data_IF_123453396558
#
_entry.id   IF_123453396558
#
_cell.length_a   1.000
_cell.length_b   1.000
_cell.length_c   1.000
_cell.angle_alpha   90.00
_cell.angle_beta   90.00
_cell.angle_gamma   90.00
#
_symmetry.space_group_name_H-M   'P 1'
#
loop_
_entity.id
_entity.type
_entity.pdbx_description
1 polymer ?
#
# COMPACT_ATOMS: atom_id res chain seq x y z
N UNK A 1 -18.92 17.27 4.27
CA UNK A 1 -19.35 15.76 5.18
C UNK A 1 -18.88 16.19 6.26
N UNK A 2 -17.61 16.55 7.29
CA UNK A 2 -16.78 16.53 7.99
C UNK A 2 -16.91 15.13 8.62
N UNK A 3 -17.21 13.94 7.88
CA UNK A 3 -16.82 12.18 8.51
C UNK A 3 -15.51 12.52 7.97
N UNK A 4 -15.01 11.06 8.37
CA UNK A 4 -13.77 10.68 8.37
C UNK A 4 -14.39 9.52 6.72
N UNK A 5 -12.89 9.33 5.81
CA UNK A 5 -13.28 8.23 5.30
C UNK A 5 -12.22 7.11 5.00
N UNK A 6 -12.33 6.30 3.99
CA UNK A 6 -11.21 5.48 3.69
C UNK A 6 -11.79 4.76 2.84
N UNK A 7 -10.82 4.94 1.30
CA UNK A 7 -10.25 4.69 0.49
C UNK A 7 -9.33 3.60 -0.12
N UNK A 8 -10.02 2.60 -0.78
CA UNK A 8 -8.98 1.53 -1.59
C UNK A 8 -9.12 1.55 -2.62
N UNK A 9 -8.08 2.53 -3.37
CA UNK A 9 -8.11 2.32 -5.12
C UNK A 9 -7.32 1.07 -5.61
N UNK A 10 -7.70 0.13 -6.22
CA UNK A 10 -7.02 -0.91 -6.97
C UNK A 10 -6.65 -0.26 -8.59
N UNK A 11 -5.61 -0.13 -8.74
CA UNK A 11 -5.53 0.11 -10.97
C UNK A 11 -5.44 -1.33 -11.33
N UNK A 12 -5.82 -1.57 -12.29
CA UNK A 12 -5.69 -2.58 -13.12
C UNK A 12 -3.87 -2.74 -13.88
N UNK A 13 -3.10 -1.86 -14.02
CA UNK A 13 -1.82 -1.41 -14.65
C UNK A 13 -0.92 -2.01 -13.17
N UNK A 14 -0.16 -3.11 -13.93
CA UNK A 14 0.35 -4.28 -14.81
C UNK A 14 -0.25 -5.08 -14.17
N UNK A 15 -1.83 -5.79 -14.62
CA UNK A 15 -1.76 -7.22 -14.27
C UNK A 15 -2.11 -7.67 -15.38
N UNK A 16 -2.00 -8.77 -15.69
CA UNK A 16 -1.90 -10.01 -17.04
C UNK A 16 -3.40 -9.41 -17.57
N UNK A 17 -3.20 -9.52 -18.55
CA UNK A 17 -4.59 -9.34 -19.37
C UNK A 17 -5.07 -8.03 -19.25
N UNK A 18 -4.38 -7.00 -19.24
CA UNK A 18 -4.48 -5.59 -19.30
C UNK A 18 -4.03 -4.88 -20.34
N UNK A 19 -4.33 -3.85 -20.95
CA UNK A 19 -3.76 -2.84 -21.59
C UNK A 19 -3.88 -1.86 -21.72
N UNK A 20 -2.62 -0.87 -22.10
CA UNK A 20 -2.47 0.70 -22.24
C UNK A 20 -3.23 1.56 -23.31
N UNK A 21 -4.01 2.47 -22.94
CA UNK A 21 -4.82 3.07 -23.53
C UNK A 21 -4.16 3.36 -24.76
N UNK A 22 -4.95 3.94 -26.36
CA UNK A 22 -4.00 4.22 -27.28
C UNK A 22 -3.46 5.02 -27.03
N UNK A 23 -3.92 6.03 -26.21
CA UNK A 23 -2.93 7.55 -26.32
C UNK A 23 -2.07 7.73 -25.53
N UNK A 24 -1.95 6.29 -24.82
CA UNK A 24 -0.26 6.46 -23.85
C UNK A 24 0.50 5.34 -24.61
N UNK A 25 -0.02 5.06 -26.02
CA UNK A 25 0.89 4.03 -26.89
C UNK A 25 2.11 4.78 -26.72
N UNK A 26 3.19 4.26 -26.46
CA UNK A 26 4.68 4.52 -26.89
C UNK A 26 5.35 5.96 -25.86
N UNK A 27 4.53 6.25 -24.71
CA UNK A 27 4.57 7.15 -23.94
C UNK A 27 5.81 7.31 -23.50
N UNK A 28 6.26 5.86 -22.75
CA UNK A 28 7.61 6.05 -22.16
C UNK A 28 8.63 5.26 -23.03
N UNK A 29 8.52 5.27 -24.58
CA UNK A 29 9.46 5.19 -25.13
C UNK A 29 10.40 4.02 -25.25
N UNK A 30 10.07 2.99 -24.41
CA UNK A 30 10.02 1.79 -23.97
C UNK A 30 9.43 0.37 -24.57
N UNK A 31 8.45 0.04 -23.56
CA UNK A 31 7.72 -1.18 -24.00
C UNK A 31 6.42 -1.09 -23.58
N UNK A 32 5.14 -2.12 -23.81
CA UNK A 32 3.88 -1.67 -23.31
C UNK A 32 3.85 -1.82 -21.28
N UNK A 33 4.51 -2.82 -20.92
CA UNK A 33 5.06 -3.13 -19.58
C UNK A 33 4.78 -1.11 -18.98
N UNK A 34 6.27 -0.57 -19.66
CA UNK A 34 6.48 0.70 -19.49
C UNK A 34 5.55 2.04 -19.32
N UNK A 35 4.92 1.49 -20.69
CA UNK A 35 4.18 2.71 -21.02
C UNK A 35 2.52 2.50 -19.97
N UNK A 36 2.29 1.22 -19.66
CA UNK A 36 1.41 1.08 -18.70
C UNK A 36 1.42 1.37 -17.24
N UNK A 37 2.70 1.53 -16.87
CA UNK A 37 3.76 2.40 -15.71
C UNK A 37 3.36 3.51 -15.47
N UNK A 38 3.37 3.97 -16.59
CA UNK A 38 3.41 5.72 -17.25
C UNK A 38 1.89 6.04 -16.56
N UNK A 39 1.47 5.89 -16.91
CA UNK A 39 0.05 5.65 -17.35
C UNK A 39 -0.70 5.31 -15.51
N UNK A 40 -0.36 4.30 -15.17
CA UNK A 40 -0.47 4.06 -13.58
C UNK A 40 0.02 5.55 -12.86
N UNK A 41 1.11 5.89 -12.62
CA UNK A 41 1.60 6.96 -12.29
C UNK A 41 1.04 8.29 -12.63
N UNK A 42 0.34 8.46 -13.86
CA UNK A 42 -0.50 9.40 -13.73
C UNK A 42 -1.99 9.91 -12.90
N UNK A 43 -2.35 8.34 -12.83
CA UNK A 43 -3.22 8.08 -12.27
C UNK A 43 -3.10 8.29 -10.77
N UNK A 44 -2.03 8.06 -10.09
CA UNK A 44 -2.27 8.48 -8.97
C UNK A 44 -1.45 10.10 -8.70
N UNK A 45 -1.11 10.35 -9.37
CA UNK A 45 -1.49 12.11 -9.53
C UNK A 45 -2.46 12.34 -9.50
N UNK A 46 -3.62 12.22 -10.68
CA UNK A 46 -5.00 12.76 -10.94
C UNK A 46 -5.61 12.79 -9.01
N UNK A 47 -5.38 11.33 -8.60
CA UNK A 47 -5.70 11.13 -7.35
C UNK A 47 -4.98 11.87 -5.58
N UNK A 48 -3.68 12.17 -6.40
CA UNK A 48 -3.16 13.28 -5.18
C UNK A 48 -3.49 14.49 -5.86
N UNK A 49 -3.22 15.15 -6.68
CA UNK A 49 -3.94 16.46 -7.28
C UNK A 49 -5.74 16.78 -6.33
N UNK A 50 -6.48 15.66 -6.75
CA UNK A 50 -7.77 16.05 -6.34
C UNK A 50 -7.63 16.26 -4.53
N UNK A 51 -6.91 15.53 -4.16
CA UNK A 51 -6.77 15.85 -2.59
C UNK A 51 -6.16 17.30 -1.99
N UNK A 52 -5.63 18.12 -3.03
CA UNK A 52 -5.23 19.31 -2.95
C UNK A 52 -6.21 20.39 -3.18
N UNK A 53 -7.12 19.64 -4.56
CA UNK A 53 -8.28 20.54 -4.61
C UNK A 53 -8.99 20.77 -3.92
N UNK A 54 -9.28 19.24 -3.00
CA UNK A 54 -10.61 19.64 -1.95
C UNK A 54 -9.67 19.89 -0.86
N UNK A 55 -8.59 20.60 -0.45
CA UNK A 55 -7.95 21.31 0.58
C UNK A 55 -7.69 20.16 1.67
N UNK A 56 -7.89 18.67 1.79
CA UNK A 56 -7.57 17.94 2.82
C UNK A 56 -6.45 16.80 2.48
N UNK A 57 -5.59 17.24 2.06
CA UNK A 57 -4.47 16.75 1.68
C UNK A 57 -3.77 16.51 2.47
N UNK A 58 -3.57 17.68 3.45
CA UNK A 58 -2.37 17.78 4.81
C UNK A 58 -3.20 17.13 6.08
N UNK A 59 -4.86 16.76 5.96
CA UNK A 59 -5.11 15.42 6.41
C UNK A 59 -5.19 13.96 6.35
N UNK A 60 -4.82 13.82 5.48
CA UNK A 60 -5.32 12.86 4.45
C UNK A 60 -3.67 12.07 4.66
N UNK A 61 -3.75 10.93 4.91
CA UNK A 61 -2.79 9.49 5.08
C UNK A 61 -2.75 8.70 3.86
N UNK A 62 -1.70 9.48 2.80
CA UNK A 62 -1.70 8.23 1.44
C UNK A 62 -0.88 7.21 1.74
N UNK A 63 -1.23 6.18 1.27
CA UNK A 63 -0.45 4.60 1.33
C UNK A 63 -0.55 4.16 0.00
N UNK A 64 0.86 3.89 -0.77
CA UNK A 64 1.22 3.35 -2.13
C UNK A 64 2.14 2.46 -1.52
N UNK A 65 1.31 1.31 -2.43
CA UNK A 65 2.17 -0.62 -2.73
C UNK A 65 1.83 -1.03 -3.54
N UNK A 66 2.56 -2.34 -4.11
CA UNK A 66 1.84 -3.15 -4.82
C UNK A 66 1.40 -4.59 -4.02
N UNK A 67 0.80 -5.08 -4.44
CA UNK A 67 0.17 -6.47 -3.75
C UNK A 67 1.66 -7.68 -3.84
N UNK A 68 2.14 -8.17 -4.89
CA UNK A 68 3.25 -8.60 -4.74
C UNK A 68 4.67 -8.35 -5.95
N UNK A 69 5.58 -8.97 -6.21
CA UNK A 69 6.58 -9.14 -7.05
C UNK A 69 5.95 -9.07 -8.49
N UNK A 70 7.18 -8.75 -9.39
CA UNK A 70 6.51 -8.71 -10.71
C UNK A 70 5.90 -10.22 -11.44
N UNK A 71 5.28 -10.27 -12.51
CA UNK A 71 5.35 -11.53 -13.28
C UNK A 71 5.69 -11.60 -14.47
N UNK A 72 6.72 -12.63 -14.44
CA UNK A 72 7.81 -12.86 -15.93
C UNK A 72 6.91 -13.10 -16.82
N UNK A 73 6.28 -14.11 -16.26
CA UNK A 73 5.54 -15.30 -17.18
C UNK A 73 4.58 -14.07 -18.28
N UNK A 74 3.99 -13.15 -18.03
CA UNK A 74 3.10 -12.46 -18.69
C UNK A 74 3.63 -11.10 -18.97
N UNK A 75 4.63 -10.53 -18.48
CA UNK A 75 5.63 -9.13 -18.49
C UNK A 75 6.60 -9.57 -18.33
N UNK A 76 7.44 -10.29 -19.47
CA UNK A 76 8.84 -10.86 -19.30
C UNK A 76 9.73 -9.25 -19.70
N UNK A 77 9.15 -8.35 -19.77
CA UNK A 77 10.20 -7.06 -20.00
C UNK A 77 9.58 -6.33 -18.34
N UNK A 78 9.00 -6.50 -17.39
CA UNK A 78 8.73 -5.57 -16.43
C UNK A 78 10.12 -5.52 -15.68
N UNK A 79 9.71 -4.67 -14.74
CA UNK A 79 10.96 -4.36 -13.65
C UNK A 79 11.55 -4.87 -12.79
N UNK A 80 12.69 -5.55 -12.89
CA UNK A 80 13.30 -6.75 -12.17
C UNK A 80 13.58 -5.79 -10.60
N UNK A 81 13.46 -6.93 -9.45
CA UNK A 81 14.32 -6.47 -8.46
C UNK A 81 15.62 -7.03 -8.24
N UNK A 82 16.42 -6.72 -7.44
CA UNK A 82 18.26 -7.37 -7.16
C UNK A 82 17.64 -8.43 -6.54
N UNK A 83 16.54 -8.76 -6.01
CA UNK A 83 15.96 -10.44 -5.15
C UNK A 83 15.27 -11.08 -6.38
N UNK A 84 15.77 -12.37 -5.27
CA UNK A 84 15.82 -13.49 -5.72
C UNK A 84 14.14 -14.01 -6.13
N UNK A 85 13.67 -14.61 -7.33
CA UNK A 85 12.47 -14.78 -8.38
C UNK A 85 11.39 -13.84 -8.20
N UNK A 86 10.17 -13.83 -8.50
CA UNK A 86 9.22 -13.36 -9.09
C UNK A 86 7.64 -13.84 -8.26
N UNK A 87 6.49 -13.26 -8.80
CA UNK A 87 5.23 -13.37 -7.98
C UNK A 87 4.98 -15.16 -7.88
N UNK A 88 4.16 -15.50 -7.47
CA UNK A 88 3.87 -16.82 -6.74
C UNK A 88 4.94 -17.73 -6.46
N UNK A 89 6.27 -17.20 -5.71
CA UNK A 89 6.62 -18.27 -5.02
C UNK A 89 7.43 -17.32 -3.34
N UNK A 90 8.01 -18.31 -2.92
CA UNK A 90 8.72 -17.62 -1.71
C UNK A 90 9.69 -17.50 -1.45
N UNK A 91 10.22 -16.62 -2.48
CA UNK A 91 11.41 -15.73 -2.49
C UNK A 91 11.29 -14.17 -2.26
N UNK A 92 12.36 -13.23 -1.70
CA UNK A 92 11.95 -12.35 -1.52
C UNK A 92 11.75 -11.65 -3.11
N UNK A 93 11.67 -11.93 -3.94
CA UNK A 93 11.06 -11.24 -5.47
C UNK A 93 9.83 -11.37 -5.28
N UNK A 94 8.84 -12.27 -5.15
CA UNK A 94 8.02 -11.66 -4.94
C UNK A 94 7.24 -11.49 -3.70
N UNK A 95 7.67 -10.86 -2.30
CA UNK A 95 6.72 -10.51 -1.50
C UNK A 95 7.76 -9.22 -0.65
N UNK A 96 9.08 -8.62 -1.33
CA UNK A 96 9.62 -8.22 -1.41
C UNK A 96 9.09 -6.22 -2.44
N UNK A 97 8.17 -5.24 -1.94
CA UNK A 97 7.60 -4.22 -3.04
C UNK A 97 7.62 -3.43 -2.47
N UNK A 98 7.95 -2.50 -3.02
CA UNK A 98 8.00 -1.00 -2.94
C UNK A 98 6.69 -0.42 -1.78
N UNK A 99 7.00 0.24 -0.84
CA UNK A 99 5.93 0.88 -0.11
C UNK A 99 6.16 2.24 -0.03
N UNK A 100 5.47 3.73 -0.04
CA UNK A 100 5.28 4.79 0.32
C UNK A 100 4.14 5.14 0.87
N UNK A 101 4.27 5.79 2.37
CA UNK A 101 3.61 6.45 3.05
C UNK A 101 3.53 8.11 3.18
N UNK A 102 2.32 8.79 2.83
CA UNK A 102 3.01 10.35 2.71
C UNK A 102 1.41 10.59 4.03
N UNK A 103 2.20 11.67 4.95
CA UNK A 103 1.11 12.32 6.38
C UNK A 103 1.59 13.17 7.00
N UNK A 104 1.09 14.74 5.95
CA UNK A 104 2.06 15.72 6.42
C UNK A 104 1.62 16.02 8.02
N UNK A 105 2.90 16.69 8.47
CA UNK A 105 3.02 16.95 9.88
C UNK A 105 2.93 15.34 11.01
N UNK A 106 2.86 14.14 10.14
CA UNK A 106 2.65 13.42 10.99
C UNK A 106 3.71 12.13 10.91
N UNK A 107 4.13 11.96 9.50
CA UNK A 107 4.87 11.40 8.91
C UNK A 107 6.18 12.38 8.62
N UNK A 108 7.42 11.79 9.05
CA UNK A 108 8.74 12.74 8.71
C UNK A 108 8.50 12.58 7.13
N UNK A 109 9.20 13.58 6.28
CA UNK A 109 9.35 13.64 5.11
C UNK A 109 10.92 13.39 4.73
N UNK A 110 11.06 11.94 3.96
CA UNK A 110 12.34 12.16 2.69
C UNK A 110 12.84 10.92 3.77
N UNK A 111 12.66 10.10 5.18
CA UNK A 111 13.22 8.94 5.52
C UNK A 111 13.12 7.58 4.80
N UNK A 112 13.67 6.96 4.93
CA UNK A 112 13.89 5.66 4.50
C UNK A 112 13.73 4.29 5.54
N UNK A 113 12.75 3.53 5.75
CA UNK A 113 12.42 2.79 6.94
C UNK A 113 12.96 1.27 6.84
N UNK A 114 13.72 0.53 7.21
CA UNK A 114 14.26 -0.63 6.86
C UNK A 114 13.82 -1.71 7.61
N UNK A 115 13.14 -1.52 8.63
CA UNK A 115 12.69 -2.39 9.57
C UNK A 115 11.44 -3.00 8.77
N UNK A 116 10.84 -4.46 9.19
CA UNK A 116 10.01 -5.47 7.95
C UNK A 116 8.84 -4.74 8.36
N UNK A 117 7.98 -4.55 7.25
CA UNK A 117 6.74 -4.45 7.43
C UNK A 117 5.43 -4.54 6.52
N UNK A 118 4.54 -5.61 6.76
CA UNK A 118 3.95 -6.64 5.92
C UNK A 118 2.13 -5.81 5.84
N UNK A 119 1.62 -6.42 5.03
CA UNK A 119 -0.10 -5.98 4.53
C UNK A 119 -0.57 -6.30 5.47
N UNK A 120 -0.43 -7.24 6.40
CA UNK A 120 -1.28 -7.45 7.48
C UNK A 120 -1.09 -6.42 8.28
N UNK A 121 -0.14 -5.93 8.53
CA UNK A 121 0.00 -4.34 9.24
C UNK A 121 -0.94 -3.25 9.28
N UNK A 122 -1.13 -3.19 8.12
CA UNK A 122 -1.88 -2.05 7.63
C UNK A 122 -3.42 -1.97 8.32
N UNK A 123 -4.06 -3.27 9.17
CA UNK A 123 -5.14 -2.93 9.05
C UNK A 123 -5.57 -2.89 10.44
N UNK A 124 -4.33 -3.23 11.54
CA UNK A 124 -4.10 -2.53 13.08
C UNK A 124 -3.75 -1.19 12.66
N UNK A 125 -3.00 -0.73 12.09
CA UNK A 125 -2.27 0.80 11.92
C UNK A 125 -3.05 1.41 11.60
N UNK A 126 -4.29 1.15 10.64
CA UNK A 126 -5.29 2.01 10.31
C UNK A 126 -6.37 2.57 11.12
N UNK A 127 -6.38 1.57 11.91
CA UNK A 127 -7.71 1.11 13.25
C UNK A 127 -7.46 2.13 14.17
N UNK A 128 -6.12 1.95 15.20
CA UNK A 128 -5.45 2.82 15.51
C UNK A 128 -5.64 4.30 15.10
N UNK A 129 -5.15 4.67 13.91
CA UNK A 129 -5.06 5.92 13.23
C UNK A 129 -6.78 6.41 13.68
N UNK A 130 -7.07 5.89 13.08
CA UNK A 130 -9.10 6.14 13.36
C UNK A 130 -9.25 6.08 14.80
N UNK A 131 -8.58 5.60 15.65
CA UNK A 131 -8.81 5.86 17.44
C UNK A 131 -9.61 4.45 17.75
N UNK A 132 -9.37 3.13 16.81
CA UNK A 132 -9.42 1.94 17.38
C UNK A 132 -8.54 1.42 17.96
N UNK A 133 -8.09 1.63 18.92
CA UNK A 133 -6.33 1.35 19.74
C UNK A 133 -6.61 -0.09 20.16
N UNK A 134 -7.72 -1.23 20.12
CA UNK A 134 -8.09 -2.22 20.82
C UNK A 134 -8.91 -3.31 20.03
N UNK A 135 -8.21 -2.73 18.44
CA UNK A 135 -9.14 -3.67 17.50
C UNK A 135 -9.03 -5.25 17.61
N UNK A 136 -7.54 -5.95 17.62
CA UNK A 136 -6.81 -7.33 18.08
C UNK A 136 -7.47 -7.73 18.89
N UNK A 137 -8.05 -7.44 20.10
CA UNK A 137 -8.63 -7.50 21.38
C UNK A 137 -9.65 -7.82 21.43
N UNK A 138 -10.23 -6.96 20.47
CA UNK A 138 -11.69 -6.60 20.53
C UNK A 138 -12.15 -7.81 19.25
N UNK A 139 -11.70 -7.91 18.32
CA UNK A 139 -11.89 -9.01 17.33
C UNK A 139 -11.68 -10.22 17.81
N UNK A 140 -10.82 -10.47 18.66
CA UNK A 140 -10.28 -11.77 19.47
C UNK A 140 -11.62 -12.34 20.44
N UNK A 141 -11.78 -11.68 21.25
CA UNK A 141 -13.03 -11.90 22.26
C UNK A 141 -14.37 -11.81 21.27
N UNK A 142 -14.49 -10.78 20.63
CA UNK A 142 -15.34 -11.24 18.95
C UNK A 142 -16.62 -9.69 19.25
N UNK A 143 -16.92 -8.91 18.38
CA UNK A 143 -17.20 -7.54 18.23
C UNK A 143 -18.23 -7.54 17.61
N UNK A 144 -19.41 -7.26 17.68
CA UNK A 144 -20.70 -6.66 16.80
C UNK A 144 -20.36 -5.49 16.11
N UNK A 145 -20.57 -5.14 14.66
CA UNK A 145 -19.98 -4.35 13.78
C UNK A 145 -21.72 -4.41 13.15
N UNK A 146 -22.59 -3.46 12.64
CA UNK A 146 -23.39 -3.01 12.12
C UNK A 146 -24.29 -4.44 11.97
N UNK A 147 -24.82 -5.16 13.30
CA UNK A 147 -25.16 -5.96 13.46
C UNK A 147 -25.02 -7.59 13.45
N UNK A 148 -23.56 -7.37 12.53
CA UNK A 148 -23.21 -9.07 12.60
C UNK A 148 -22.03 -8.94 13.62
N UNK A 149 -21.37 -10.20 14.41
CA UNK A 149 -20.40 -10.63 14.99
C UNK A 149 -19.48 -10.61 14.39
N UNK A 150 -18.48 -10.70 14.73
CA UNK A 150 -16.96 -11.07 13.67
C UNK A 150 -16.30 -11.47 15.26
N UNK A 151 -15.06 -12.49 14.63
CA UNK A 151 -14.39 -12.87 15.95
C UNK A 151 -13.56 -13.46 14.69
N UNK A 152 -12.46 -12.46 15.13
CA UNK A 152 -11.08 -13.19 14.25
C UNK A 152 -10.13 -12.88 14.77
N UNK A 153 -8.94 -13.67 14.80
CA UNK A 153 -7.51 -13.44 14.96
C UNK A 153 -6.55 -12.20 13.68
N UNK A 154 -6.00 -11.51 14.36
CA UNK A 154 -5.17 -10.13 13.71
C UNK A 154 -3.82 -10.68 14.12
N UNK A 155 -3.05 -11.18 12.87
CA UNK A 155 -1.39 -11.07 12.99
C UNK A 155 -0.99 -10.17 12.63
N UNK A 156 -1.36 -8.56 12.02
CA UNK A 156 -0.84 -7.70 12.17
C UNK A 156 0.03 -6.85 13.38
N UNK A 157 0.72 -5.92 13.31
CA UNK A 157 1.36 -4.93 14.06
C UNK A 157 0.87 -3.71 14.20
N UNK A 158 0.45 -2.76 14.90
CA UNK A 158 0.40 -1.58 14.73
C UNK A 158 1.79 -1.10 14.68
N UNK A 159 2.16 0.14 13.14
CA UNK A 159 4.03 0.33 12.83
C UNK A 159 3.47 1.77 12.85
N UNK A 160 2.35 2.38 13.83
CA UNK A 160 2.23 3.62 13.76
C UNK A 160 3.38 4.35 14.48
N UNK A 161 3.92 3.66 15.34
CA UNK A 161 4.80 4.64 16.38
C UNK A 161 6.30 4.61 15.44
N UNK A 162 6.38 3.39 14.85
CA UNK A 162 7.69 3.21 13.81
C UNK A 162 7.14 3.93 12.18
N UNK A 163 6.60 4.28 12.17
CA UNK A 163 6.54 5.24 10.29
C UNK A 163 6.21 6.05 10.83
N UNK A 164 6.07 7.07 12.64
CA UNK A 164 6.48 8.19 12.78
C UNK A 164 7.85 8.67 13.32
N UNK A 165 8.23 7.85 13.39
CA UNK A 165 9.77 7.70 13.96
C UNK A 165 10.27 7.63 15.61
N UNK A 166 8.74 7.28 16.16
CA UNK A 166 8.79 7.35 17.77
C UNK A 166 9.24 5.94 18.41
N UNK A 167 9.93 5.26 17.58
CA UNK A 167 10.47 3.89 17.46
C UNK A 167 11.45 3.96 16.71
N UNK A 168 12.70 3.48 16.88
CA UNK A 168 13.75 3.32 16.12
C UNK A 168 13.50 1.47 15.38
N UNK A 169 12.77 0.80 15.97
CA UNK A 169 12.36 -0.32 15.70
C UNK A 169 11.42 -0.59 15.19
N UNK A 170 10.99 -1.87 13.72
CA UNK A 170 9.56 -2.11 13.61
C UNK A 170 9.19 -3.34 14.60
N UNK A 171 7.71 -2.99 15.06
CA UNK A 171 7.09 -4.21 15.57
C UNK A 171 7.38 -5.91 15.50
N UNK A 172 7.46 -5.70 13.96
CA UNK A 172 7.00 -7.00 13.45
C UNK A 172 8.72 -7.53 13.38
N UNK A 173 9.49 -8.47 13.49
CA UNK A 173 10.59 -9.41 13.19
C UNK A 173 11.12 -10.33 12.19
N UNK A 174 9.87 -10.71 11.90
CA UNK A 174 9.79 -12.18 11.11
C UNK A 174 8.39 -11.75 10.08
N UNK A 175 8.71 -12.45 9.21
CA UNK A 175 7.33 -12.58 7.90
C UNK A 175 7.26 -14.10 7.69
#
# INVERSE_FOLDING_TARGET
AGKPFFCWWNGTRMHFRTHVKPEHTGISGQDEYSDGMVEHDMHVGELIALLEELKIADNTMVMYSTDNGPHYNTWPDAGTTPFRSEKNSNWEGAYRVPTFVKFPGKIPAGVTLNGIVSHEDWLPTFAYIAGDTDVKERLLTGTTINGRTYKNYIDGYNQWDYITGKTQESPRKEF
#
